data_IF_222889052702
#
_entry.id   IF_222889052702
#
_cell.length_a   1.000
_cell.length_b   1.000
_cell.length_c   1.000
_cell.angle_alpha   90.00
_cell.angle_beta   90.00
_cell.angle_gamma   90.00
#
_symmetry.space_group_name_H-M   'P 1'
#
loop_
_entity.id
_entity.type
_entity.pdbx_description
1 polymer ?
#
# COMPACT_ATOMS: atom_id res chain seq x y z
N UNK A 1 0.82 -19.65 -7.13
CA UNK A 1 1.13 -19.17 -5.85
C UNK A 1 0.16 -20.10 -5.05
N UNK A 2 1.44 -20.58 -4.34
CA UNK A 2 1.39 -21.71 -3.35
C UNK A 2 2.09 -22.10 -1.91
N UNK A 3 0.71 -21.90 -1.02
CA UNK A 3 1.09 -21.29 0.50
C UNK A 3 1.88 -22.69 0.97
N UNK A 4 2.98 -22.63 1.39
CA UNK A 4 3.63 -24.10 2.46
C UNK A 4 3.07 -23.42 3.54
N UNK A 5 3.88 -24.74 4.60
CA UNK A 5 3.24 -24.75 5.89
C UNK A 5 4.15 -24.20 6.67
N UNK A 6 4.58 -23.59 7.96
CA UNK A 6 5.59 -23.28 8.33
C UNK A 6 6.52 -24.00 9.17
N UNK A 7 5.94 -25.31 9.67
CA UNK A 7 7.08 -26.26 10.70
C UNK A 7 7.96 -26.83 9.45
N UNK A 8 7.66 -27.24 7.90
CA UNK A 8 8.15 -27.84 7.65
C UNK A 8 8.67 -27.51 5.99
N UNK A 9 9.01 -26.55 5.47
CA UNK A 9 9.32 -26.11 4.47
C UNK A 9 9.88 -26.76 3.29
N UNK A 10 10.86 -27.74 3.94
CA UNK A 10 10.91 -28.60 2.95
C UNK A 10 10.17 -29.94 2.28
N UNK A 11 9.26 -30.23 3.26
CA UNK A 11 8.10 -31.24 3.17
C UNK A 11 6.99 -31.02 1.99
N UNK A 12 6.66 -29.60 2.01
CA UNK A 12 6.00 -28.86 1.17
C UNK A 12 6.44 -28.28 0.07
N UNK A 13 7.98 -27.98 -0.02
CA UNK A 13 8.75 -28.22 -1.54
C UNK A 13 8.46 -29.65 -2.31
N UNK A 14 8.84 -30.71 -1.15
CA UNK A 14 8.99 -32.06 -1.81
C UNK A 14 7.25 -32.45 -2.79
N UNK A 15 6.30 -31.90 -1.43
CA UNK A 15 5.13 -32.19 -2.30
C UNK A 15 4.54 -31.43 -3.35
N UNK A 16 5.21 -30.47 -3.91
CA UNK A 16 4.98 -29.70 -4.18
C UNK A 16 5.64 -29.73 -5.82
N UNK A 17 6.81 -30.78 -5.92
CA UNK A 17 7.50 -31.32 -6.42
C UNK A 17 7.23 -32.58 -7.47
N UNK A 18 6.81 -33.46 -5.96
CA UNK A 18 5.96 -34.30 -6.69
C UNK A 18 4.79 -34.03 -7.21
N UNK A 19 3.76 -33.31 -7.48
CA UNK A 19 2.53 -32.60 -7.78
C UNK A 19 2.38 -32.07 -9.16
N UNK A 20 3.48 -31.20 -9.05
CA UNK A 20 4.23 -30.92 -10.46
C UNK A 20 4.97 -31.52 -11.46
N UNK A 21 5.80 -32.34 -10.72
CA UNK A 21 7.07 -32.89 -11.69
C UNK A 21 8.08 -31.61 -12.27
N UNK A 22 8.33 -30.57 -11.13
CA UNK A 22 8.91 -29.55 -11.45
C UNK A 22 9.91 -30.21 -10.48
N UNK A 23 11.71 -30.14 -11.13
CA UNK A 23 13.23 -30.66 -10.45
C UNK A 23 13.42 -29.53 -9.84
N UNK A 24 13.29 -28.35 -10.75
CA UNK A 24 14.25 -27.01 -10.18
C UNK A 24 13.21 -26.37 -9.12
N UNK A 25 14.27 -25.98 -8.10
CA UNK A 25 13.25 -25.01 -7.36
C UNK A 25 14.46 -24.54 -6.48
N UNK A 26 14.39 -22.55 -6.83
CA UNK A 26 15.07 -21.57 -6.81
C UNK A 26 14.55 -21.29 -5.43
N UNK A 27 15.70 -20.75 -4.26
CA UNK A 27 15.20 -20.67 -3.03
C UNK A 27 15.43 -19.14 -3.21
N UNK A 28 15.04 -18.36 -1.87
CA UNK A 28 14.99 -16.67 -2.14
C UNK A 28 16.55 -16.95 -1.26
N UNK A 29 16.94 -17.48 -0.04
CA UNK A 29 17.86 -17.86 0.45
C UNK A 29 19.18 -17.89 0.13
N UNK A 30 19.13 -18.74 -1.05
CA UNK A 30 19.96 -19.25 -2.17
C UNK A 30 20.64 -17.73 -2.95
N UNK A 31 20.53 -16.58 -3.10
CA UNK A 31 20.59 -15.66 -3.73
C UNK A 31 21.57 -14.40 -2.77
N UNK A 32 22.05 -13.57 -3.78
CA UNK A 32 22.12 -12.09 -2.82
C UNK A 32 21.40 -11.47 -2.32
N UNK A 33 21.35 -10.68 -0.82
CA UNK A 33 20.52 -9.91 -0.25
C UNK A 33 18.81 -10.71 -0.33
N UNK A 34 18.95 -12.21 -0.22
CA UNK A 34 17.90 -13.12 -0.14
C UNK A 34 16.79 -12.50 -1.45
N UNK A 35 16.93 -12.29 -2.34
CA UNK A 35 16.34 -12.24 -3.74
C UNK A 35 16.24 -12.51 -4.50
N UNK A 36 14.78 -12.51 -5.30
CA UNK A 36 15.37 -12.74 -6.41
C UNK A 36 15.96 -11.79 -7.33
N UNK A 37 15.90 -11.98 -8.55
CA UNK A 37 16.25 -11.78 -9.74
C UNK A 37 15.59 -11.32 -10.61
N UNK A 38 14.69 -10.59 -11.63
CA UNK A 38 13.58 -10.83 -12.51
C UNK A 38 13.95 -11.76 -13.54
N UNK A 39 14.99 -12.01 -13.93
CA UNK A 39 15.30 -13.50 -14.44
C UNK A 39 14.68 -14.44 -13.83
N UNK A 40 15.58 -14.63 -12.85
CA UNK A 40 14.77 -15.89 -11.69
C UNK A 40 13.30 -16.04 -11.76
N UNK A 41 12.65 -14.91 -11.16
CA UNK A 41 11.07 -15.19 -11.39
C UNK A 41 10.42 -15.21 -12.93
N UNK A 42 11.36 -15.10 -13.98
CA UNK A 42 10.38 -15.52 -15.12
C UNK A 42 11.31 -16.81 -15.26
N UNK A 43 11.76 -17.41 -14.85
CA UNK A 43 12.75 -18.89 -14.92
C UNK A 43 11.01 -20.05 -14.86
N UNK A 44 11.29 -21.29 -15.88
CA UNK A 44 10.93 -22.15 -15.42
C UNK A 44 10.43 -23.39 -14.64
N UNK A 45 11.46 -22.54 -13.55
CA UNK A 45 11.74 -23.63 -12.23
C UNK A 45 10.56 -22.99 -11.36
N UNK A 46 10.80 -23.30 -9.99
CA UNK A 46 9.30 -22.84 -8.77
C UNK A 46 10.16 -21.94 -8.26
N UNK A 47 9.88 -20.92 -7.86
CA UNK A 47 10.70 -20.02 -7.14
C UNK A 47 9.61 -19.94 -5.18
N UNK A 48 11.08 -20.09 -4.37
CA UNK A 48 10.38 -20.26 -2.95
C UNK A 48 11.34 -19.35 -2.28
N UNK A 49 9.93 -18.41 -1.73
CA UNK A 49 9.96 -17.01 -0.79
C UNK A 49 10.28 -17.87 0.40
N UNK A 50 11.02 -18.24 1.36
CA UNK A 50 11.67 -18.65 2.52
C UNK A 50 11.15 -17.88 3.59
N UNK A 51 11.03 -16.70 4.21
CA UNK A 51 10.57 -16.15 4.80
C UNK A 51 8.91 -16.07 4.88
N UNK A 52 8.24 -15.66 3.38
CA UNK A 52 6.78 -15.84 3.47
C UNK A 52 6.08 -17.22 3.04
N UNK A 53 7.17 -18.17 3.26
CA UNK A 53 6.66 -19.33 2.86
C UNK A 53 5.49 -19.60 1.82
N UNK A 54 6.07 -18.95 0.54
CA UNK A 54 5.02 -19.47 -0.73
C UNK A 54 6.07 -19.53 -1.58
N UNK A 55 5.48 -20.39 -2.79
CA UNK A 55 5.92 -20.80 -3.98
C UNK A 55 5.43 -20.43 -4.80
N UNK A 56 5.91 -19.34 -5.79
CA UNK A 56 5.83 -19.33 -7.45
C UNK A 56 6.04 -20.44 -8.25
N UNK A 57 5.32 -21.13 -8.97
CA UNK A 57 5.12 -22.31 -10.00
C UNK A 57 4.42 -21.89 -10.86
N UNK A 58 5.74 -22.27 -11.82
CA UNK A 58 4.70 -21.83 -13.63
C UNK A 58 4.64 -23.28 -13.67
N UNK A 59 2.93 -23.59 -14.29
CA UNK A 59 1.75 -24.36 -14.59
C UNK A 59 1.42 -24.09 -16.22
N UNK A 60 1.33 -25.33 -17.12
CA UNK A 60 0.29 -25.12 -17.98
C UNK A 60 -1.17 -25.19 -17.70
N UNK A 61 -1.74 -24.17 -17.90
CA UNK A 61 -3.02 -24.17 -17.81
C UNK A 61 -4.07 -25.56 -17.84
N UNK A 62 -3.55 -26.38 -18.72
CA UNK A 62 -4.18 -28.32 -18.68
C UNK A 62 -3.58 -28.41 -17.36
N UNK A 63 -2.57 -28.25 -16.73
CA UNK A 63 -2.06 -28.94 -15.94
C UNK A 63 -2.88 -28.34 -14.66
N UNK A 64 -2.82 -26.90 -14.35
CA UNK A 64 -3.31 -26.44 -13.05
C UNK A 64 -4.25 -27.00 -12.38
N UNK A 65 -5.53 -27.69 -13.39
CA UNK A 65 -6.40 -28.12 -11.92
C UNK A 65 -6.04 -29.55 -12.04
N UNK A 66 -5.30 -30.72 -12.29
CA UNK A 66 -4.60 -31.94 -11.74
C UNK A 66 -3.96 -31.29 -10.60
N UNK A 67 -3.16 -30.34 -10.71
CA UNK A 67 -2.07 -30.40 -9.25
C UNK A 67 -2.92 -28.97 -8.24
N UNK A 68 -4.16 -28.85 -8.39
CA UNK A 68 -4.44 -27.65 -7.62
C UNK A 68 -5.39 -29.55 -6.95
N UNK A 69 -5.67 -30.39 -7.47
CA UNK A 69 -6.43 -31.56 -7.26
C UNK A 69 -5.39 -32.32 -6.26
N UNK A 70 -4.61 -32.66 -6.96
CA UNK A 70 -3.56 -33.19 -5.82
C UNK A 70 -2.76 -32.63 -4.98
N UNK A 71 -2.77 -31.14 -4.59
CA UNK A 71 -1.76 -30.39 -3.85
C UNK A 71 -3.16 -30.43 -2.90
N UNK A 72 -4.67 -30.12 -3.28
CA UNK A 72 -5.23 -30.06 -1.77
C UNK A 72 -5.59 -31.48 -1.01
N UNK A 73 -5.54 -32.41 -2.04
CA UNK A 73 -5.06 -33.60 -0.87
C UNK A 73 -4.14 -33.83 0.31
N UNK A 74 -3.05 -33.05 -0.18
CA UNK A 74 -1.59 -32.95 0.99
C UNK A 74 -1.45 -31.74 1.88
N UNK A 75 -1.27 -32.27 2.97
CA UNK A 75 -1.33 -31.61 4.40
C UNK A 75 -0.25 -30.67 3.66
N UNK A 76 0.77 -30.69 2.56
CA UNK A 76 2.07 -29.98 3.22
C UNK A 76 1.76 -28.77 1.99
N UNK A 77 0.70 -28.64 1.69
CA UNK A 77 -0.08 -27.21 0.26
C UNK A 77 -0.81 -27.05 1.15
N UNK A 78 -0.84 -26.16 1.93
CA UNK A 78 -2.20 -25.08 2.89
C UNK A 78 -3.22 -24.05 2.06
N UNK A 79 -2.16 -23.68 0.43
CA UNK A 79 -3.92 -22.94 -0.58
C UNK A 79 -2.86 -23.00 -1.91
N UNK A 80 -3.62 -23.23 -3.04
CA UNK A 80 -3.00 -23.04 -4.10
C UNK A 80 -4.33 -21.77 -4.61
N UNK A 81 -3.56 -20.75 -5.11
CA UNK A 81 -3.93 -19.68 -5.80
C UNK A 81 -3.66 -19.22 -7.61
N UNK A 82 -4.22 -18.43 -8.06
CA UNK A 82 -3.50 -18.19 -9.34
C UNK A 82 -2.80 -16.96 -9.35
N UNK A 83 -1.83 -16.39 -9.55
CA UNK A 83 -1.16 -14.90 -9.72
C UNK A 83 -2.50 -14.17 -10.62
N UNK A 84 -2.16 -13.40 -9.59
CA UNK A 84 -2.98 -11.83 -10.41
C UNK A 84 -2.23 -10.77 -10.89
N UNK A 85 -2.54 -10.00 -11.80
CA UNK A 85 -2.11 -8.48 -12.46
C UNK A 85 -2.51 -7.58 -11.31
N UNK A 86 -1.62 -6.73 -10.51
CA UNK A 86 -2.03 -5.80 -9.57
C UNK A 86 -1.46 -4.40 -10.61
N UNK A 87 -2.52 -3.38 -10.12
CA UNK A 87 -2.23 -1.72 -10.41
C UNK A 87 -1.44 -0.75 -9.54
N UNK A 88 -0.70 0.09 -10.22
CA UNK A 88 -0.85 0.84 -9.05
C UNK A 88 -2.53 1.90 -8.77
N UNK A 89 -2.50 2.60 -7.61
CA UNK A 89 -4.21 2.78 -7.26
C UNK A 89 -3.89 4.44 -7.09
N UNK A 90 -3.28 4.98 -8.06
CA UNK A 90 -3.31 6.65 -8.15
C UNK A 90 -3.21 7.35 -9.87
N UNK A 91 -3.72 8.47 -9.76
CA UNK A 91 -3.73 9.03 -11.60
C UNK A 91 -4.43 9.09 -11.46
N UNK A 92 -6.02 9.41 -10.58
CA UNK A 92 -7.12 10.48 -11.36
C UNK A 92 -6.33 11.98 -11.12
N UNK A 93 -5.52 12.89 -12.21
CA UNK A 93 -4.87 13.89 -11.98
C UNK A 93 -6.34 15.09 -11.35
N UNK A 94 -5.70 16.00 -11.14
CA UNK A 94 -6.31 16.84 -9.80
C UNK A 94 -7.28 17.62 -11.08
N UNK A 95 -6.96 17.73 -12.36
CA UNK A 95 -8.09 18.32 -13.01
C UNK A 95 -9.17 17.48 -13.69
N UNK A 96 -8.94 15.98 -13.52
CA UNK A 96 -9.87 15.29 -13.99
C UNK A 96 -11.16 15.30 -12.56
N UNK A 97 -10.21 14.97 -11.34
CA UNK A 97 -11.12 15.54 -10.20
C UNK A 97 -12.05 17.08 -10.26
N UNK A 98 -10.72 18.01 -10.56
CA UNK A 98 -11.85 19.38 -10.54
C UNK A 98 -13.22 19.17 -11.56
N UNK A 99 -12.93 18.89 -12.58
CA UNK A 99 -13.53 18.86 -13.90
C UNK A 99 -14.84 17.93 -13.53
N UNK A 100 -14.56 16.96 -12.69
CA UNK A 100 -15.61 16.24 -12.10
C UNK A 100 -16.78 16.92 -11.16
N UNK A 101 -15.71 16.97 -9.88
CA UNK A 101 -16.51 18.25 -8.82
C UNK A 101 -17.41 19.35 -9.43
N UNK A 102 -16.29 20.10 -10.35
CA UNK A 102 -17.15 21.04 -11.33
C UNK A 102 -18.17 20.95 -11.52
N UNK A 103 -18.62 19.99 -12.60
CA UNK A 103 -19.47 19.69 -13.44
C UNK A 103 -20.48 19.23 -12.37
N UNK A 104 -20.26 18.50 -11.12
CA UNK A 104 -21.43 17.51 -10.22
C UNK A 104 -22.07 18.69 -9.55
N UNK A 105 -21.53 19.36 -9.04
CA UNK A 105 -21.81 21.07 -8.69
C UNK A 105 -22.49 22.11 -9.21
N UNK A 106 -22.22 22.09 -10.66
CA UNK A 106 -22.92 22.47 -11.64
C UNK A 106 -24.36 22.39 -11.81
N UNK A 107 -24.54 20.72 -11.65
CA UNK A 107 -25.70 19.45 -11.64
C UNK A 107 -26.51 20.02 -10.56
N UNK A 108 -25.74 19.81 -9.75
CA UNK A 108 -26.48 20.08 -8.05
C UNK A 108 -27.00 21.78 -8.56
N UNK A 109 -26.29 22.44 -8.43
CA UNK A 109 -26.99 23.74 -8.43
C UNK A 109 -28.26 23.90 -9.00
N UNK A 110 -28.26 23.76 -10.81
CA UNK A 110 -29.41 23.31 -11.57
C UNK A 110 -30.51 22.35 -11.03
N UNK A 111 -30.05 21.78 -9.68
CA UNK A 111 -31.37 20.63 -9.71
C UNK A 111 -32.34 21.24 -8.15
N UNK A 112 -31.34 21.84 -7.07
CA UNK A 112 -31.76 22.28 -6.10
C UNK A 112 -33.03 22.93 -6.03
N UNK A 113 -33.24 24.22 -6.89
CA UNK A 113 -34.43 25.11 -7.12
C UNK A 113 -35.99 24.23 -6.55
N UNK A 114 -35.89 23.39 -6.02
CA UNK A 114 -37.02 22.36 -5.98
C UNK A 114 -37.69 21.44 -4.67
N UNK A 115 -36.41 21.51 -3.76
CA UNK A 115 -36.74 20.95 -2.67
C UNK A 115 -36.46 21.69 -1.12
N UNK A 116 -37.76 22.32 -0.87
CA UNK A 116 -38.33 23.03 0.45
C UNK A 116 -37.10 21.87 1.49
N UNK A 117 -37.13 22.64 2.75
CA UNK A 117 -36.85 22.32 4.04
C UNK A 117 -37.62 21.31 4.68
N UNK A 118 -37.16 20.29 4.28
CA UNK A 118 -36.90 18.84 5.69
C UNK A 118 -35.68 18.02 6.03
N UNK A 119 -34.96 18.45 6.49
CA UNK A 119 -34.20 17.57 7.39
C UNK A 119 -33.74 18.10 8.06
N UNK A 120 -33.71 17.03 9.61
CA UNK A 120 -33.90 17.49 10.80
C UNK A 120 -31.90 17.27 11.33
N UNK A 121 -31.34 18.54 11.66
CA UNK A 121 -30.05 18.67 11.98
C UNK A 121 -28.94 17.78 12.51
N UNK A 122 -28.62 17.50 11.75
CA UNK A 122 -27.02 16.88 12.75
C UNK A 122 -26.06 18.08 12.75
N UNK A 123 -25.96 18.34 13.78
CA UNK A 123 -24.48 19.70 13.99
C UNK A 123 -23.51 18.94 13.25
N UNK A 124 -23.06 19.03 11.99
CA UNK A 124 -21.48 19.11 11.74
C UNK A 124 -20.80 19.86 12.53
N UNK A 125 -19.68 19.13 13.05
CA UNK A 125 -19.07 19.89 13.51
C UNK A 125 -18.13 21.03 12.39
N UNK A 126 -17.50 22.17 13.23
CA UNK A 126 -16.94 22.91 11.85
C UNK A 126 -15.74 22.19 12.13
N UNK A 127 -15.26 21.16 11.12
CA UNK A 127 -14.39 20.61 10.83
C UNK A 127 -13.45 21.75 9.75
N UNK A 128 -12.45 22.58 10.68
CA UNK A 128 -11.75 23.08 10.17
C UNK A 128 -11.05 23.07 8.55
N UNK A 129 -11.21 23.40 7.43
CA UNK A 129 -10.37 22.95 6.06
C UNK A 129 -8.91 23.28 6.15
N UNK A 130 -8.05 22.44 5.92
CA UNK A 130 -7.11 22.29 5.87
C UNK A 130 -6.45 22.80 4.55
N UNK A 131 -5.53 23.82 4.73
CA UNK A 131 -5.04 24.14 3.29
C UNK A 131 -3.41 24.21 2.93
N UNK A 132 -3.10 24.07 2.04
CA UNK A 132 -1.46 24.10 1.48
C UNK A 132 -1.01 25.21 2.26
N UNK A 133 0.16 25.60 2.79
CA UNK A 133 0.88 26.81 3.20
C UNK A 133 3.07 26.43 3.04
N UNK A 134 3.25 26.39 3.95
CA UNK A 134 4.71 25.83 4.34
C UNK A 134 4.78 24.36 4.19
N UNK A 135 3.57 23.64 4.74
CA UNK A 135 3.67 22.35 4.72
C UNK A 135 2.30 22.06 4.48
N UNK A 136 2.03 21.23 3.55
CA UNK A 136 0.96 20.39 2.63
C UNK A 136 -0.36 20.25 4.11
N UNK A 137 -1.72 20.40 3.26
CA UNK A 137 -2.47 20.16 4.04
C UNK A 137 -2.72 18.86 5.00
N UNK A 138 -2.08 17.65 4.60
CA UNK A 138 -1.95 16.17 4.75
C UNK A 138 -0.95 16.76 6.39
N UNK A 139 0.21 16.87 6.37
CA UNK A 139 1.50 17.13 7.20
C UNK A 139 0.52 17.49 8.81
N UNK A 140 -0.39 18.73 8.11
CA UNK A 140 -1.11 19.55 9.21
C UNK A 140 -1.98 18.79 10.30
N UNK A 141 -3.12 18.36 8.81
CA UNK A 141 -4.15 17.26 9.95
C UNK A 141 -3.92 16.41 10.62
N UNK A 142 -2.64 15.61 10.00
CA UNK A 142 -1.93 14.32 10.84
C UNK A 142 -1.00 14.68 11.90
N UNK A 143 -0.94 16.27 11.92
CA UNK A 143 0.17 16.76 13.40
C UNK A 143 1.62 16.46 13.10
N UNK A 144 2.02 16.07 12.10
CA UNK A 144 3.71 15.76 11.51
C UNK A 144 4.16 16.83 11.86
N UNK A 145 3.77 18.10 11.82
CA UNK A 145 4.23 19.02 11.71
C UNK A 145 4.68 19.55 13.17
N UNK A 146 3.82 19.05 13.93
CA UNK A 146 3.86 19.32 15.73
C UNK A 146 4.69 17.99 16.42
N UNK A 147 5.07 16.78 15.71
CA UNK A 147 6.11 15.88 16.29
C UNK A 147 7.78 16.09 16.31
N UNK A 148 8.49 16.02 16.95
CA UNK A 148 9.68 16.11 17.11
C UNK A 148 10.44 14.69 16.45
N UNK A 149 9.75 13.88 15.78
CA UNK A 149 10.29 12.51 15.51
C UNK A 149 10.54 12.72 14.05
N UNK A 150 11.45 11.72 13.33
CA UNK A 150 11.60 12.38 11.95
C UNK A 150 12.03 10.75 10.87
N UNK A 151 11.88 9.79 12.02
CA UNK A 151 12.08 8.56 11.05
C UNK A 151 13.32 7.66 10.96
N UNK A 152 14.09 8.44 11.84
CA UNK A 152 15.70 8.63 12.21
C UNK A 152 15.79 6.68 12.55
N UNK A 153 16.90 6.28 11.82
CA UNK A 153 17.29 5.25 12.22
C UNK A 153 16.00 3.84 11.31
N UNK A 154 15.31 4.36 11.19
CA UNK A 154 13.91 3.76 10.69
C UNK A 154 13.69 3.27 8.79
N UNK A 155 13.91 2.04 8.54
CA UNK A 155 13.59 1.65 7.48
C UNK A 155 12.32 1.38 6.79
N UNK A 156 12.00 2.06 5.67
CA UNK A 156 10.73 2.27 5.28
C UNK A 156 11.34 1.44 3.40
N UNK A 157 10.15 0.62 3.28
CA UNK A 157 10.36 0.19 1.99
C UNK A 157 8.80 0.94 1.52
N UNK A 158 9.22 1.67 0.25
CA UNK A 158 7.85 1.67 -0.64
C UNK A 158 7.84 0.77 -1.92
N UNK A 159 7.03 -0.03 -1.57
CA UNK A 159 6.86 -1.32 -2.97
C UNK A 159 6.27 -0.80 -4.37
N UNK A 160 6.48 0.20 -5.06
CA UNK A 160 5.73 0.58 -6.05
C UNK A 160 6.18 0.39 -8.00
N UNK A 161 6.03 1.92 -8.44
CA UNK A 161 6.67 1.84 -9.73
C UNK A 161 7.79 2.18 -9.74
N UNK A 162 9.36 2.39 -8.70
CA UNK A 162 10.58 2.83 -8.60
C UNK A 162 10.54 4.14 -7.72
N UNK A 163 11.36 4.68 -8.23
CA UNK A 163 11.74 6.08 -7.72
C UNK A 163 12.45 6.60 -8.54
N UNK A 164 12.31 8.51 -8.88
CA UNK A 164 13.36 8.54 -9.59
C UNK A 164 15.20 9.42 -8.77
N UNK A 165 15.66 8.20 -8.74
CA UNK A 165 17.15 8.67 -8.11
C UNK A 165 17.70 9.64 -8.27
N UNK A 166 16.72 10.58 -9.22
CA UNK A 166 18.20 11.98 -9.22
C UNK A 166 17.03 13.12 -9.01
N UNK A 167 16.08 12.61 -8.33
CA UNK A 167 15.32 14.19 -7.69
C UNK A 167 16.07 14.95 -6.91
N UNK A 168 15.90 16.01 -6.84
CA UNK A 168 16.46 17.16 -5.79
C UNK A 168 16.85 16.82 -4.37
N UNK A 169 15.43 17.15 -4.00
CA UNK A 169 14.72 17.17 -2.61
C UNK A 169 15.63 15.88 -1.84
N UNK A 170 15.65 14.66 -2.49
CA UNK A 170 16.39 13.21 -2.10
C UNK A 170 18.00 13.47 -2.32
N UNK A 171 18.72 14.47 -2.62
CA UNK A 171 20.44 14.33 -2.52
C UNK A 171 20.63 14.37 -0.94
N UNK A 172 22.11 12.96 -0.83
CA UNK A 172 22.42 13.14 0.11
C UNK A 172 21.98 11.85 0.90
N UNK A 173 20.13 11.49 0.81
CA UNK A 173 19.76 10.41 1.34
C UNK A 173 20.05 8.69 1.37
N UNK A 174 20.01 8.03 2.07
CA UNK A 174 20.35 6.92 2.13
C UNK A 174 19.57 6.24 0.96
N UNK A 175 19.18 5.77 0.47
CA UNK A 175 18.39 5.48 -0.60
C UNK A 175 18.80 3.85 -0.79
N UNK A 176 18.36 2.57 -0.48
CA UNK A 176 18.47 1.46 -1.45
C UNK A 176 17.03 1.26 -2.41
N UNK A 177 17.70 0.63 -3.47
CA UNK A 177 16.49 0.31 -4.93
C UNK A 177 16.87 -1.04 -5.24
N UNK A 178 15.86 -1.25 -5.84
CA UNK A 178 16.25 -2.83 -6.67
C UNK A 178 14.51 -3.11 -7.59
N UNK A 179 14.59 -3.24 -8.95
CA UNK A 179 13.67 -3.74 -9.70
C UNK A 179 12.99 -5.24 -9.39
N UNK A 180 12.23 -5.36 -9.90
CA UNK A 180 11.43 -6.79 -9.85
C UNK A 180 10.76 -6.87 -11.39
N UNK A 181 11.18 -5.61 -12.05
CA UNK A 181 10.06 -5.84 -12.87
C UNK A 181 11.13 -5.74 -14.35
N UNK A 182 11.28 -6.88 -15.45
CA UNK A 182 12.38 -7.63 -16.13
C UNK A 182 11.94 -6.74 -17.19
N UNK A 183 13.38 -6.28 -17.09
CA UNK A 183 13.97 -5.43 -18.55
C UNK A 183 13.77 -3.60 -17.61
N UNK A 184 13.46 -3.40 -16.72
CA UNK A 184 13.17 -2.23 -16.13
C UNK A 184 14.01 -2.32 -15.03
N UNK A 185 14.89 -0.54 -14.63
CA UNK A 185 15.76 -0.65 -13.41
C UNK A 185 15.00 -0.05 -12.24
N UNK A 186 15.26 0.27 -11.36
CA UNK A 186 14.33 0.82 -10.09
C UNK A 186 14.06 2.57 -10.67
N UNK A 187 14.81 3.03 -11.62
CA UNK A 187 14.54 4.20 -11.85
C UNK A 187 12.75 4.41 -12.38
N UNK A 188 12.43 5.35 -11.49
CA UNK A 188 10.59 5.31 -12.08
C UNK A 188 10.62 6.61 -13.20
N UNK A 189 9.63 5.80 -14.20
CA UNK A 189 9.33 6.70 -15.71
C UNK A 189 7.58 6.69 -15.63
N UNK A 190 7.35 6.25 -14.80
CA UNK A 190 5.66 6.08 -13.91
C UNK A 190 5.64 7.69 -13.35
N UNK A 191 5.96 7.81 -12.28
CA UNK A 191 5.86 8.81 -11.07
C UNK A 191 5.30 8.67 -10.15
N UNK A 192 4.32 7.85 -9.99
CA UNK A 192 3.44 7.01 -8.85
C UNK A 192 4.01 6.80 -7.43
N UNK A 193 5.56 5.93 -7.92
CA UNK A 193 6.01 5.25 -6.94
C UNK A 193 7.15 6.83 -6.18
N UNK A 194 8.05 7.35 -7.13
CA UNK A 194 8.32 8.60 -6.66
C UNK A 194 7.95 9.53 -6.02
N UNK A 195 6.32 9.77 -6.31
CA UNK A 195 4.88 10.81 -5.30
C UNK A 195 4.88 9.58 -4.22
N UNK A 196 4.84 8.66 -3.96
CA UNK A 196 4.26 7.56 -2.74
C UNK A 196 5.47 7.87 -2.21
N UNK A 197 7.21 7.59 -1.86
CA UNK A 197 8.36 7.66 -1.63
C UNK A 197 8.21 9.20 -0.93
N UNK A 198 7.76 10.23 -2.04
CA UNK A 198 7.77 11.87 -1.38
C UNK A 198 7.12 12.19 -0.16
N UNK A 199 5.66 11.70 -0.56
CA UNK A 199 4.70 11.59 0.70
C UNK A 199 5.06 10.71 2.08
N UNK A 200 5.82 9.37 1.70
CA UNK A 200 6.48 8.83 3.57
C UNK A 200 7.54 9.63 3.83
N UNK A 201 8.85 10.02 2.46
CA UNK A 201 9.88 9.90 3.34
C UNK A 201 10.78 11.22 2.98
N UNK A 202 10.11 12.20 2.05
CA UNK A 202 10.36 13.36 1.65
C UNK A 202 11.08 14.53 2.48
N UNK A 203 12.01 15.20 1.75
CA UNK A 203 13.08 15.94 2.99
C UNK A 203 12.09 16.98 3.58
N UNK A 204 13.14 17.66 4.60
CA UNK A 204 12.52 18.79 5.05
C UNK A 204 12.67 19.98 5.04
N UNK A 205 13.42 19.71 4.22
CA UNK A 205 13.95 21.27 3.21
C UNK A 205 14.06 20.49 1.81
N UNK A 206 12.42 21.17 1.31
CA UNK A 206 12.38 21.22 0.00
C UNK A 206 12.81 22.53 -0.90
N UNK A 207 13.43 22.08 -2.11
CA UNK A 207 13.57 22.84 -2.99
C UNK A 207 12.39 24.36 -2.98
N UNK A 208 10.91 23.73 -3.29
CA UNK A 208 10.03 24.66 -3.20
C UNK A 208 9.15 24.10 -2.49
N UNK A 209 8.20 24.92 -1.60
CA UNK A 209 6.93 24.86 -0.89
C UNK A 209 6.05 24.18 -1.42
N UNK A 210 5.23 23.43 -0.75
CA UNK A 210 5.29 23.24 0.37
C UNK A 210 5.89 22.02 0.98
N UNK A 211 6.71 21.78 2.25
CA UNK A 211 7.30 20.66 2.66
C UNK A 211 6.13 19.23 2.66
N UNK A 212 5.96 18.56 2.01
CA UNK A 212 5.41 17.32 1.63
C UNK A 212 5.32 16.18 2.33
N UNK A 213 7.14 15.72 2.91
CA UNK A 213 7.50 14.53 3.48
C UNK A 213 7.20 14.64 4.72
N UNK A 214 6.54 12.78 5.30
CA UNK A 214 6.18 12.49 6.78
C UNK A 214 7.67 12.27 7.35
N UNK A 215 8.27 11.24 6.96
CA UNK A 215 9.67 10.77 7.87
C UNK A 215 10.92 11.16 7.38
N UNK A 216 11.50 12.24 7.09
CA UNK A 216 12.12 12.99 6.13
C UNK A 216 13.70 12.30 6.73
N UNK A 217 13.68 11.44 7.22
CA UNK A 217 15.24 11.33 8.26
C UNK A 217 14.96 9.51 7.89
N UNK A 218 13.98 9.09 7.17
CA UNK A 218 14.00 7.66 7.77
C UNK A 218 14.88 7.06 6.33
N UNK A 219 15.47 5.86 6.46
CA UNK A 219 16.35 4.95 5.48
C UNK A 219 15.03 4.72 4.53
N UNK A 220 15.43 4.62 2.73
CA UNK A 220 14.48 4.64 1.63
C UNK A 220 14.98 3.17 1.28
N UNK A 221 13.68 2.50 0.88
CA UNK A 221 14.04 1.39 0.29
C UNK A 221 13.00 1.41 -0.85
N UNK A 222 13.50 1.33 -2.15
CA UNK A 222 12.49 1.45 -3.29
C UNK A 222 12.86 0.43 -4.02
N UNK A 223 11.37 -0.43 -3.79
CA UNK A 223 11.35 -1.26 -4.50
C UNK A 223 10.18 -1.10 -5.98
N UNK A 224 11.06 -1.81 -6.92
CA UNK A 224 9.93 -1.89 -8.23
C UNK A 224 9.18 -3.06 -8.29
N UNK A 225 8.10 -3.01 -8.07
CA UNK A 225 7.69 -4.55 -8.59
C UNK A 225 6.60 -4.38 -9.41
N UNK A 226 6.07 -2.37 -9.85
CA UNK A 226 5.64 -2.22 -10.82
C UNK A 226 6.72 -1.53 -11.62
N UNK A 227 5.67 -2.00 -13.17
CA UNK A 227 6.27 -1.08 -14.34
C UNK A 227 6.18 0.00 -14.35
N UNK A 228 6.78 0.62 -15.67
CA UNK A 228 6.62 1.99 -16.11
C UNK A 228 5.40 2.23 -16.48
N UNK A 229 4.48 0.98 -16.59
CA UNK A 229 2.85 1.11 -17.23
C UNK A 229 2.11 1.19 -15.94
N UNK A 230 2.60 0.59 -14.87
CA UNK A 230 2.09 1.06 -13.56
C UNK A 230 1.39 -0.34 -13.13
N UNK A 231 1.23 -1.39 -13.50
CA UNK A 231 0.91 -3.01 -13.56
C UNK A 231 2.53 -3.79 -13.13
N UNK A 232 1.92 -4.95 -12.22
CA UNK A 232 2.95 -5.48 -12.02
C UNK A 232 2.05 -7.06 -11.53
N UNK A 233 2.68 -7.98 -11.29
CA UNK A 233 2.37 -9.45 -11.05
C UNK A 233 2.49 -9.93 -9.22
N UNK A 234 2.08 -10.54 -8.25
CA UNK A 234 2.38 -11.24 -7.48
C UNK A 234 3.46 -11.73 -6.79
N UNK A 235 4.03 -12.71 -8.25
CA UNK A 235 5.40 -12.99 -8.01
C UNK A 235 6.31 -11.70 -7.72
N UNK A 236 6.32 -10.32 -8.24
CA UNK A 236 7.45 -9.21 -8.11
C UNK A 236 6.91 -8.63 -7.14
N UNK A 237 5.55 -8.39 -6.21
CA UNK A 237 5.01 -8.21 -5.17
C UNK A 237 5.44 -8.70 -3.96
N UNK A 238 5.89 -10.61 -4.04
CA UNK A 238 5.99 -11.01 -3.19
C UNK A 238 7.42 -11.23 -3.25
N UNK A 239 8.24 -11.15 -3.90
CA UNK A 239 9.80 -10.55 -3.66
C UNK A 239 9.81 -9.10 -3.70
N UNK A 240 9.50 -8.05 -3.42
CA UNK A 240 9.56 -7.02 -3.21
C UNK A 240 9.22 -7.27 -1.56
N UNK A 241 8.24 -7.96 -1.12
CA UNK A 241 7.83 -7.84 0.29
C UNK A 241 9.15 -9.01 0.89
N UNK A 242 9.53 -9.36 0.32
CA UNK A 242 10.82 -10.74 0.62
C UNK A 242 11.66 -10.10 1.49
N UNK A 243 12.29 -9.47 -0.03
CA UNK A 243 13.43 -8.56 0.59
C UNK A 243 13.22 -7.41 1.29
N UNK A 244 11.92 -6.30 1.21
CA UNK A 244 12.17 -5.50 2.72
C UNK A 244 12.23 -6.36 3.97
N UNK A 245 11.86 -7.51 3.98
CA UNK A 245 11.75 -8.09 5.51
C UNK A 245 12.75 -8.84 5.78
N UNK A 246 13.47 -9.32 4.56
CA UNK A 246 15.38 -9.41 4.56
C UNK A 246 16.16 -8.52 5.02
N UNK A 247 15.73 -7.24 4.98
CA UNK A 247 16.84 -6.04 4.63
C UNK A 247 16.18 -5.39 6.04
N UNK A 248 15.40 -5.70 6.92
CA UNK A 248 15.07 -5.54 8.40
C UNK A 248 13.89 -4.34 8.29
N UNK A 249 13.31 -4.02 7.36
CA UNK A 249 12.08 -2.69 6.72
C UNK A 249 11.40 -2.97 7.70
N UNK A 250 10.69 -1.83 8.87
CA UNK A 250 9.82 -2.19 10.15
C UNK A 250 8.48 -1.42 9.27
N UNK A 251 8.68 -1.06 7.94
CA UNK A 251 7.63 -0.32 7.44
C UNK A 251 7.55 -1.14 5.90
N UNK A 252 6.22 -1.52 5.45
CA UNK A 252 6.52 -1.91 4.08
C UNK A 252 4.90 -1.29 3.11
N UNK A 253 4.99 -0.05 2.20
CA UNK A 253 4.17 0.96 1.66
C UNK A 253 3.79 0.09 0.90
N UNK A 254 2.32 -0.37 0.31
CA UNK A 254 2.03 -0.71 -0.72
C UNK A 254 0.93 0.09 -1.23
N UNK A 255 0.98 1.11 -2.49
CA UNK A 255 0.00 1.69 -3.27
C UNK A 255 -0.61 1.18 -4.21
N UNK A 256 -0.83 -0.11 -4.18
CA UNK A 256 -1.21 -1.00 -5.56
C UNK A 256 -2.06 -2.37 -5.26
N UNK A 257 -3.14 -2.17 -6.16
CA UNK A 257 -3.70 -3.63 -5.70
C UNK A 257 -4.34 -4.11 -7.43
N UNK A 258 -5.92 -4.44 -6.75
CA UNK A 258 -6.70 -4.81 -7.66
C UNK A 258 -8.07 -4.75 -7.13
N UNK A 259 -9.43 -4.57 -8.10
CA UNK A 259 -10.55 -4.60 -7.49
C UNK A 259 -11.06 -5.78 -6.91
N UNK A 260 -11.97 -5.71 -5.67
CA UNK A 260 -12.81 -7.19 -5.54
C UNK A 260 -13.90 -6.61 -5.48
N UNK A 261 -15.16 -8.23 -5.66
CA UNK A 261 -16.62 -7.59 -5.20
C UNK A 261 -16.86 -7.95 -4.18
N UNK A 262 -18.24 -7.23 -3.85
CA UNK A 262 -19.04 -7.73 -2.68
C UNK A 262 -19.51 -9.56 -3.22
N UNK A 263 -19.41 -9.88 -1.50
CA UNK A 263 -18.64 -11.65 -1.30
C UNK A 263 -17.43 -12.55 -1.56
N UNK A 264 -16.52 -11.08 -2.31
CA UNK A 264 -15.03 -11.76 -2.46
C UNK A 264 -14.84 -12.12 -1.04
N UNK A 265 -14.07 -13.07 -0.50
CA UNK A 265 -12.88 -12.95 0.65
C UNK A 265 -11.78 -12.77 -0.06
N UNK A 266 -10.83 -12.43 0.94
CA UNK A 266 -9.41 -12.31 1.12
C UNK A 266 -8.20 -13.62 0.42
N UNK A 267 -7.08 -13.16 0.09
CA UNK A 267 -6.45 -14.30 -0.36
C UNK A 267 -5.58 -14.92 1.57
N UNK A 268 -5.74 -16.28 1.08
CA UNK A 268 -4.99 -17.20 1.93
C UNK A 268 -3.47 -16.94 1.94
N UNK A 269 -3.34 -16.13 1.21
CA UNK A 269 -1.39 -16.03 0.70
C UNK A 269 -1.29 -15.22 1.23
N UNK A 270 -1.91 -13.73 1.21
CA UNK A 270 -1.35 -12.51 1.57
C UNK A 270 -1.40 -12.48 3.14
N UNK A 271 -2.84 -12.99 3.49
CA UNK A 271 -3.28 -13.38 5.04
C UNK A 271 -1.67 -13.92 5.28
N UNK A 272 -1.44 -14.96 4.90
CA UNK A 272 -0.28 -15.62 5.85
C UNK A 272 1.28 -14.97 5.47
N UNK A 273 1.19 -13.92 4.49
CA UNK A 273 2.18 -13.13 4.26
C UNK A 273 2.30 -11.89 5.20
N UNK A 274 1.27 -11.23 5.47
CA UNK A 274 0.71 -10.62 6.21
C UNK A 274 1.38 -10.90 8.33
N UNK A 275 1.00 -12.13 8.34
CA UNK A 275 1.07 -12.69 9.81
C UNK A 275 2.12 -12.95 9.54
N UNK A 276 3.12 -13.24 8.39
CA UNK A 276 4.63 -13.50 8.59
C UNK A 276 5.87 -12.46 9.29
N UNK A 277 5.31 -11.33 7.97
CA UNK A 277 6.04 -9.94 7.91
C UNK A 277 5.78 -9.47 9.68
N UNK A 278 4.31 -9.61 9.94
CA UNK A 278 4.50 -9.12 11.47
C UNK A 278 5.05 -9.75 12.16
N UNK A 279 5.67 -11.18 12.79
CA UNK A 279 6.74 -11.61 13.28
C UNK A 279 7.72 -11.33 13.22
N UNK A 280 7.97 -11.15 11.87
CA UNK A 280 9.11 -10.37 11.31
C UNK A 280 9.57 -9.65 11.89
N UNK A 281 8.51 -8.62 12.49
CA UNK A 281 9.01 -7.37 12.78
C UNK A 281 8.72 -5.91 11.55
N UNK A 282 7.83 -6.33 10.28
CA UNK A 282 7.71 -5.46 9.31
C UNK A 282 6.22 -5.13 9.85
N UNK A 283 5.44 -3.78 9.29
CA UNK A 283 4.39 -3.43 9.18
C UNK A 283 4.21 -3.68 7.84
N UNK A 284 2.78 -4.27 7.13
CA UNK A 284 2.92 -4.22 5.83
C UNK A 284 1.35 -2.90 5.63
N UNK A 285 1.17 -2.07 4.77
CA UNK A 285 0.49 -0.79 4.98
C UNK A 285 0.29 -0.92 3.48
N UNK A 286 -1.38 -0.63 3.28
CA UNK A 286 -1.99 -0.87 1.48
C UNK A 286 -2.95 -0.14 1.50
N UNK A 287 -3.81 0.09 0.24
CA UNK A 287 -4.06 1.05 0.11
C UNK A 287 -5.74 0.26 -0.15
N UNK A 288 -6.76 1.05 0.66
CA UNK A 288 -7.64 0.26 0.10
C UNK A 288 -8.78 0.40 -1.23
N UNK A 289 -8.19 0.86 -1.98
CA UNK A 289 -8.62 1.09 -3.21
C UNK A 289 -9.48 2.16 -3.79
N UNK A 290 -9.87 2.65 -5.33
CA UNK A 290 -10.51 3.68 -5.72
C UNK A 290 -11.63 3.72 -6.12
N UNK A 291 -12.43 2.20 -6.11
CA UNK A 291 -13.46 1.77 -7.41
C UNK A 291 -14.91 2.51 -6.86
N UNK A 292 -14.66 3.29 -5.28
CA UNK A 292 -16.13 3.73 -5.17
C UNK A 292 -16.41 4.80 -5.77
N UNK A 293 -17.96 5.31 -5.73
CA UNK A 293 -18.68 6.98 -5.79
C UNK A 293 -19.62 6.78 -4.78
N UNK A 294 -18.98 7.44 -4.13
CA UNK A 294 -19.66 8.00 -2.90
C UNK A 294 -20.88 9.05 -3.15
N UNK A 295 -20.30 9.72 -4.22
CA UNK A 295 -20.94 10.94 -4.80
C UNK A 295 -22.70 10.34 -5.35
N UNK A 296 -22.40 9.26 -6.01
CA UNK A 296 -23.74 8.34 -6.02
C UNK A 296 -24.40 6.97 -5.18
N UNK A 297 -23.72 7.48 -3.90
CA UNK A 297 -23.86 6.13 -3.02
C UNK A 297 -23.63 5.01 -3.21
N UNK A 298 -22.92 4.77 -3.85
CA UNK A 298 -21.53 3.63 -4.41
C UNK A 298 -20.53 3.23 -4.02
N UNK A 299 -20.92 2.28 -2.71
CA UNK A 299 -19.58 2.58 -2.29
C UNK A 299 -18.82 0.54 -2.57
N UNK A 300 -17.72 0.42 -2.90
CA UNK A 300 -16.92 -0.90 -3.53
C UNK A 300 -16.20 -1.51 -2.13
N UNK A 301 -15.78 -2.56 -2.14
CA UNK A 301 -14.87 -3.57 -0.88
C UNK A 301 -13.73 -2.96 -1.15
N UNK A 302 -13.13 -2.94 -0.21
CA UNK A 302 -11.34 -3.11 0.20
C UNK A 302 -11.46 -4.11 -0.65
N UNK A 303 -10.14 -3.31 -1.67
CA UNK A 303 -9.27 -4.10 -2.84
C UNK A 303 -8.17 -4.90 -2.62
N UNK A 304 -7.63 -5.74 -3.37
CA UNK A 304 -6.86 -6.71 -3.37
C UNK A 304 -5.20 -6.04 -3.00
N UNK A 305 -4.06 -6.97 -2.37
CA UNK A 305 -4.06 -7.63 -1.58
C UNK A 305 -4.18 -7.07 0.43
N UNK A 306 -5.03 -5.22 0.12
CA UNK A 306 -5.19 -4.84 1.64
C UNK A 306 -6.85 -5.15 1.74
N UNK A 307 -7.37 -6.15 1.65
CA UNK A 307 -8.27 -6.84 2.12
C UNK A 307 -8.21 -8.16 2.91
N UNK A 308 -6.44 -8.89 2.63
CA UNK A 308 -6.26 -9.83 3.80
C UNK A 308 -6.21 -8.72 5.52
N UNK A 309 -6.90 -9.95 6.58
CA UNK A 309 -6.72 -9.27 7.71
C UNK A 309 -5.31 -8.75 8.25
N UNK A 310 -4.71 -8.98 8.02
CA UNK A 310 -2.86 -8.86 8.48
C UNK A 310 -2.04 -7.92 7.37
N UNK A 311 -2.75 -7.47 6.76
CA UNK A 311 -2.52 -6.30 6.05
C UNK A 311 -3.44 -5.04 6.78
N UNK A 312 -2.50 -3.81 6.93
CA UNK A 312 -3.05 -2.63 7.18
C UNK A 312 -3.78 -1.65 6.17
N UNK A 313 -5.41 -1.97 6.06
CA UNK A 313 -5.93 -1.12 5.18
C UNK A 313 -5.99 0.03 5.51
N UNK A 314 -5.95 0.81 4.19
CA UNK A 314 -5.50 2.68 4.28
C UNK A 314 -6.84 3.04 3.68
N UNK A 315 -7.64 3.90 4.17
CA UNK A 315 -8.53 5.01 3.29
C UNK A 315 -8.38 6.29 3.25
N UNK A 316 -8.73 6.87 2.01
CA UNK A 316 -8.43 8.42 1.85
C UNK A 316 -9.59 9.48 2.47
N UNK A 317 -9.06 10.79 3.07
CA UNK A 317 -9.62 11.89 3.23
C UNK A 317 -9.51 12.65 2.48
N UNK A 318 -10.68 13.37 2.21
CA UNK A 318 -10.00 15.29 1.62
C UNK A 318 -9.66 15.75 2.56
N UNK A 319 -9.41 17.58 2.26
CA UNK A 319 -9.03 18.43 3.46
C UNK A 319 -9.82 18.84 4.57
N UNK A 320 -11.18 18.44 4.19
CA UNK A 320 -12.38 18.77 5.52
C UNK A 320 -12.27 17.01 6.18
N UNK A 321 -11.67 16.15 6.07
CA UNK A 321 -11.20 15.28 6.65
C UNK A 321 -13.01 14.21 6.69
N UNK A 322 -13.85 14.64 5.44
CA UNK A 322 -14.46 13.51 4.71
C UNK A 322 -14.05 12.52 4.14
N UNK A 323 -14.45 11.49 4.13
CA UNK A 323 -13.88 9.81 3.14
C UNK A 323 -14.20 10.29 1.58
N UNK A 324 -13.23 10.64 0.99
CA UNK A 324 -12.86 10.67 -0.46
C UNK A 324 -14.04 9.72 -1.23
N UNK A 325 -14.69 10.94 -2.45
CA UNK A 325 -15.21 10.06 -3.17
C UNK A 325 -15.23 9.08 -3.96
N UNK A 326 -13.73 8.33 -4.32
CA UNK A 326 -13.45 7.29 -4.36
C UNK A 326 -12.57 5.96 -3.51
N UNK A 327 -12.67 6.31 -2.47
CA UNK A 327 -12.45 5.65 -1.24
C UNK A 327 -13.47 4.45 -1.36
N UNK A 328 -12.65 3.10 -1.13
CA UNK A 328 -13.59 1.88 -1.42
C UNK A 328 -13.49 1.96 0.55
N UNK A 329 -14.35 0.46 0.97
CA UNK A 329 -15.04 0.98 1.89
C UNK A 329 -15.18 -0.69 3.00
N UNK A 330 -15.44 -1.04 4.44
CA UNK A 330 -15.52 -2.39 4.64
C UNK A 330 -16.70 -2.42 4.52
N UNK A 331 -16.82 -3.25 3.06
CA UNK A 331 -17.92 -4.15 2.56
C UNK A 331 -18.05 -5.67 2.61
N UNK A 332 -17.13 -6.34 2.60
CA UNK A 332 -17.08 -7.45 2.67
C UNK A 332 -16.79 -8.18 4.29
N UNK A 333 -17.80 -9.02 4.69
CA UNK A 333 -17.67 -9.48 5.77
C UNK A 333 -16.64 -10.05 6.45
N UNK A 334 -15.84 -11.38 5.51
CA UNK A 334 -14.76 -11.85 5.47
C UNK A 334 -13.43 -11.35 5.02
N UNK A 335 -12.88 -10.80 5.75
CA UNK A 335 -11.99 -9.62 5.24
C UNK A 335 -12.19 -8.50 4.89
N UNK A 336 -11.21 -7.62 4.37
CA UNK A 336 -11.75 -6.22 3.78
C UNK A 336 -12.26 -5.62 4.89
N UNK A 337 -11.60 -4.85 5.85
CA UNK A 337 -12.16 -4.04 7.01
C UNK A 337 -10.82 -3.11 6.57
N UNK A 338 -11.64 -1.48 6.36
CA UNK A 338 -10.63 -0.10 6.73
C UNK A 338 -9.63 -0.42 8.05
N UNK A 339 -8.83 -0.31 8.15
CA UNK A 339 -8.39 -0.15 9.03
C UNK A 339 -7.93 1.70 9.97
N UNK A 340 -7.61 2.34 9.15
CA UNK A 340 -7.27 3.85 9.30
C UNK A 340 -7.21 4.53 8.18
N UNK A 341 -7.58 5.45 8.34
CA UNK A 341 -7.39 6.62 7.31
C UNK A 341 -6.54 7.90 7.52
N UNK A 342 -5.99 8.11 6.10
CA UNK A 342 -5.02 9.64 6.20
C UNK A 342 -5.35 10.15 4.40
N UNK A 343 -4.34 11.65 4.89
CA UNK A 343 -4.54 12.47 3.89
C UNK A 343 -4.41 11.55 2.18
N UNK A 344 -5.86 11.93 1.01
CA UNK A 344 -5.59 11.21 0.19
C UNK A 344 -6.20 12.14 -0.78
N UNK A 345 -6.57 13.12 -1.17
CA UNK A 345 -7.16 14.05 -2.09
C UNK A 345 -6.35 15.26 -2.23
N UNK A 346 -5.95 15.31 -3.61
CA UNK A 346 -5.00 16.62 -3.50
C UNK A 346 -3.89 16.51 -2.98
N UNK A 347 -3.19 15.44 -3.06
CA UNK A 347 -1.67 15.49 -2.13
C UNK A 347 -0.97 16.05 -3.09
N UNK A 348 -0.07 17.22 -2.56
CA UNK A 348 1.00 17.00 -3.09
C UNK A 348 2.66 16.49 -2.92
N UNK A 349 3.05 16.34 -3.78
CA UNK A 349 4.36 15.15 -3.27
C UNK A 349 5.38 15.71 -4.54
N UNK A 350 6.44 14.57 -4.50
CA UNK A 350 7.64 14.70 -5.40
C UNK A 350 6.83 13.70 -6.75
N UNK A 351 7.73 14.68 -8.13
CA UNK A 351 7.68 13.74 -9.03
C UNK A 351 8.65 13.45 -10.27
N UNK A 352 8.66 13.06 -10.66
CA UNK A 352 10.03 13.01 -11.87
C UNK A 352 10.52 13.94 -12.34
N UNK A 353 11.62 13.84 -12.63
CA UNK A 353 11.79 15.52 -13.66
C UNK A 353 11.68 15.05 -15.16
N UNK A 354 11.73 16.26 -15.63
CA UNK A 354 11.97 17.82 -14.96
C UNK A 354 10.62 18.14 -14.19
N UNK A 355 9.40 17.48 -14.01
CA UNK A 355 8.48 18.41 -13.81
C UNK A 355 8.36 18.05 -12.18
N UNK A 356 8.88 17.53 -11.58
CA UNK A 356 9.55 17.71 -10.43
C UNK A 356 8.65 17.32 -8.95
N UNK A 357 7.41 17.99 -9.07
CA UNK A 357 6.06 17.57 -8.17
C UNK A 357 5.38 18.18 -9.02
N UNK A 358 4.52 16.70 -7.98
CA UNK A 358 2.70 16.78 -9.10
C UNK A 358 1.87 16.58 -7.65
N UNK A 359 0.35 17.05 -8.06
CA UNK A 359 -0.69 16.96 -6.74
C UNK A 359 -1.52 15.61 -7.64
N UNK A 360 -1.76 14.69 -7.07
CA UNK A 360 -2.70 13.67 -7.40
C UNK A 360 -3.20 13.53 -6.27
N UNK A 361 -4.38 12.58 -6.17
CA UNK A 361 -5.66 11.70 -5.50
C UNK A 361 -6.09 10.31 -5.65
N UNK A 362 -5.64 9.51 -4.33
CA UNK A 362 -6.00 8.10 -4.27
C UNK A 362 -5.87 8.05 -2.91
N UNK A 363 -6.17 6.51 -2.74
CA UNK A 363 -5.95 5.93 -1.56
C UNK A 363 -4.05 5.44 -1.39
N UNK A 364 -3.71 5.52 -2.40
CA UNK A 364 -2.33 5.72 -2.71
C UNK A 364 -1.40 6.90 -1.74
N UNK A 365 -2.41 7.56 -1.95
CA UNK A 365 -1.57 9.21 -1.04
C UNK A 365 -1.58 8.99 0.34
N UNK A 366 -2.43 8.51 0.61
CA UNK A 366 -3.16 8.17 2.15
C UNK A 366 -2.21 7.11 2.76
N UNK A 367 -1.59 5.93 2.08
CA UNK A 367 -1.14 4.87 2.60
C UNK A 367 0.29 5.34 2.47
N UNK A 368 0.98 5.91 2.13
CA UNK A 368 2.50 6.61 2.20
C UNK A 368 2.35 7.72 3.54
N UNK A 369 1.42 8.47 3.77
CA UNK A 369 1.29 9.17 5.30
C UNK A 369 1.20 8.11 6.48
N UNK A 370 0.23 7.55 6.03
CA UNK A 370 0.33 5.80 7.41
C UNK A 370 1.64 5.85 7.42
N UNK A 371 2.42 5.01 6.61
CA UNK A 371 3.76 4.55 6.44
C UNK A 371 4.80 5.13 6.75
N UNK A 372 4.85 6.43 6.61
CA UNK A 372 5.39 7.84 7.26
C UNK A 372 5.44 7.91 8.54
N UNK A 373 4.24 8.38 8.85
CA UNK A 373 3.65 8.20 10.58
C UNK A 373 4.00 7.01 11.33
N UNK A 374 3.95 5.84 10.69
CA UNK A 374 4.36 4.63 11.52
C UNK A 374 5.38 4.35 11.24
N UNK A 375 6.49 4.84 10.86
CA UNK A 375 8.45 4.89 10.75
C UNK A 375 8.42 6.13 11.87
N UNK A 376 7.37 7.39 12.21
CA UNK A 376 7.98 8.17 13.71
C UNK A 376 7.29 7.51 14.40
N UNK A 377 6.56 6.58 14.59
CA UNK A 377 6.12 5.70 15.99
C UNK A 377 7.29 4.56 16.31
N UNK A 378 7.75 4.35 14.96
CA UNK A 378 8.77 3.14 15.04
C UNK A 378 10.28 3.65 16.06
N UNK A 379 10.39 4.70 15.42
CA UNK A 379 11.68 5.90 15.99
C UNK A 379 11.14 5.66 17.78
N UNK A 380 9.98 6.84 17.82
CA UNK A 380 9.64 7.41 18.98
C UNK A 380 9.66 6.06 19.95
N UNK A 381 8.99 4.59 19.91
CA UNK A 381 8.73 3.52 21.21
C UNK A 381 9.60 2.24 20.82
N UNK A 382 10.12 2.39 19.63
CA UNK A 382 11.14 1.23 19.33
C UNK A 382 9.91 -0.05 18.64
N UNK A 383 8.49 0.47 18.89
CA UNK A 383 7.90 -1.14 18.42
C UNK A 383 7.98 -1.28 17.02
N UNK A 384 7.50 -2.43 16.58
CA UNK A 384 7.23 -2.96 15.53
C UNK A 384 6.36 -3.94 15.24
N UNK A 385 5.85 -4.65 13.67
CA UNK A 385 5.14 -5.75 13.42
C UNK A 385 3.64 -4.83 14.33
N UNK A 386 3.25 -6.38 14.97
CA UNK A 386 1.63 -5.43 15.64
C UNK A 386 1.70 -4.90 16.76
N UNK A 387 2.94 -4.40 17.47
CA UNK A 387 2.82 -3.71 18.32
C UNK A 387 2.98 -1.92 17.72
N UNK A 388 3.52 -1.59 16.87
CA UNK A 388 3.47 -0.73 15.65
C UNK A 388 2.24 -0.54 15.16
N UNK A 389 1.43 -1.51 14.84
CA UNK A 389 0.15 -1.68 14.41
C UNK A 389 -0.61 -0.72 15.29
N UNK A 390 -0.65 -1.70 16.99
CA UNK A 390 -1.30 -0.65 18.05
C UNK A 390 -1.18 0.43 18.19
N UNK A 391 0.07 1.24 17.96
CA UNK A 391 0.05 2.32 18.42
C UNK A 391 -0.37 3.36 17.25
N UNK A 392 -0.44 2.59 16.24
CA UNK A 392 -1.58 3.71 15.06
C UNK A 392 -2.60 3.63 15.18
N UNK A 393 -3.09 2.66 15.49
CA UNK A 393 -5.24 2.72 16.15
C UNK A 393 -4.86 3.25 17.72
N UNK A 394 -4.28 3.34 17.97
CA UNK A 394 -4.58 4.06 19.57
C UNK A 394 -5.00 5.44 19.17
N UNK A 395 -3.37 6.04 18.75
CA UNK A 395 -3.74 7.37 18.91
C UNK A 395 -4.11 7.97 17.56
N UNK A 396 -5.01 7.40 17.06
CA UNK A 396 -5.41 8.24 15.31
C UNK A 396 -7.06 8.67 16.43
N UNK A 397 -6.90 9.55 15.19
CA UNK A 397 -8.26 10.71 16.14
C UNK A 397 -9.66 10.30 15.02
N UNK A 398 -10.46 10.07 15.90
CA UNK A 398 -11.83 9.56 15.73
C UNK A 398 -12.47 10.97 14.89
N UNK A 399 -13.18 10.67 14.09
CA UNK A 399 -13.73 11.33 13.02
C UNK A 399 -15.24 11.62 13.41
N UNK A 400 -15.58 10.63 14.09
CA UNK A 400 -17.73 10.35 14.14
C UNK A 400 -17.97 10.16 13.14
N UNK A 401 -16.99 9.76 11.95
CA UNK A 401 -17.32 9.26 10.85
C UNK A 401 -17.86 7.22 11.28
N UNK A 402 -18.36 6.50 10.06
CA UNK A 402 -18.72 5.11 10.25
C UNK A 402 -17.69 4.56 10.39
N UNK A 403 -16.79 3.47 10.67
CA UNK A 403 -15.80 3.17 10.82
C UNK A 403 -15.61 1.97 9.66
N UNK A 404 -16.48 1.58 8.87
CA UNK A 404 -16.89 1.19 7.46
C UNK A 404 -16.07 2.21 6.21
N UNK A 405 -16.16 3.17 6.67
CA UNK A 405 -15.22 4.27 5.88
C UNK A 405 -14.12 4.59 5.98
N UNK A 406 -13.25 5.00 7.39
CA UNK A 406 -12.36 5.45 8.27
C UNK A 406 -11.22 4.55 8.83
N UNK A 407 -12.29 3.41 9.45
CA UNK A 407 -11.55 2.43 10.19
C UNK A 407 -11.68 3.17 11.89
N UNK A 408 -10.68 3.19 12.69
CA UNK A 408 -10.27 3.81 13.53
C UNK A 408 -10.56 5.44 13.31
N UNK A 409 -10.15 5.78 12.08
CA UNK A 409 -10.27 7.58 11.65
C UNK A 409 -8.89 7.76 10.95
N UNK A 410 -8.15 9.01 11.33
CA UNK A 410 -7.46 9.64 10.85
C UNK A 410 -6.27 9.38 11.76
N UNK A 411 -5.03 9.28 11.24
CA UNK A 411 -3.64 8.61 11.33
C UNK A 411 -3.17 9.87 11.86
N UNK A 412 -2.47 10.25 13.33
CA UNK A 412 -2.07 11.11 14.09
C UNK A 412 -0.62 10.84 14.09
N UNK A 413 0.43 11.58 13.89
CA UNK A 413 1.92 11.46 14.70
C UNK A 413 2.03 11.69 15.72
N UNK A 414 3.34 10.54 16.50
CA UNK A 414 3.29 10.73 17.57
C UNK A 414 3.79 12.42 18.39
N UNK A 415 2.96 12.24 19.46
CA UNK A 415 3.74 13.96 20.35
C UNK A 415 4.10 13.74 21.67
N UNK A 416 5.12 12.38 21.69
CA UNK A 416 5.18 11.62 22.50
C UNK A 416 6.72 12.55 23.19
#
# INVERSE_FOLDING_TARGET
LVLLPDEDLGAGIQALSNATGIQGVARAADFEDHAFTTAELDSPNASVFDNLGVAVVPLDPDQAQSVRVSAAANPNVLAIQPERVVYALGGLSADYLRGYRDAATHLCDQVEPQRGQTAAGSQKMDVPEFKDCKTTWGLQATKVVDSSYSGLGIKVAVLDTGMDLNHPDFAGRVIRSRSFINGETAQDANGHGTHCIGTACGSKDVLELPRYGVAYNAEIFAGKVLSNRGSGSDSGILAGIEWAVNNGCAIISMSLGAPTRPGDTFSPIYERVGQRALRQGSLIIAAAGNESRRDTGRINPVGYPANAPSLMAVAALDNRLEPAVFSNGSINLDGGQVDIAGPGVDVHSAWPMPDRYNTISGTSMATPHVSGIAALYAEATGARGMELWAWLMRDAQRLGLPGTDVGIGLVQAPLL
#
